data_IF_363314691878
#
_entry.id   IF_363314691878
#
_cell.length_a   1.000
_cell.length_b   1.000
_cell.length_c   1.000
_cell.angle_alpha   90.00
_cell.angle_beta   90.00
_cell.angle_gamma   90.00
#
_symmetry.space_group_name_H-M   'P 1'
#
loop_
_entity.id
_entity.type
_entity.pdbx_description
1 polymer ?
#
# COMPACT_ATOMS: atom_id res chain seq x y z
N UNK A 1 -15.41 10.20 0.35
CA UNK A 1 -13.95 9.23 -0.20
C UNK A 1 -14.10 7.57 -0.14
N UNK A 2 -13.49 7.35 -1.75
CA UNK A 2 -14.05 5.69 -2.24
C UNK A 2 -13.52 4.88 -0.33
N UNK A 3 -14.40 3.64 -0.21
CA UNK A 3 -13.80 2.65 0.33
C UNK A 3 -12.43 1.96 0.10
N UNK A 4 -11.51 1.79 1.15
CA UNK A 4 -10.33 1.50 0.58
C UNK A 4 -10.12 0.00 1.05
N UNK A 5 -9.69 -0.90 0.38
CA UNK A 5 -9.14 -2.42 0.29
C UNK A 5 -8.09 -2.40 1.28
N UNK A 6 -7.94 -3.37 2.18
CA UNK A 6 -6.75 -3.79 3.04
C UNK A 6 -5.87 -3.75 2.48
N UNK A 7 -5.57 -4.28 1.36
CA UNK A 7 -4.26 -4.51 -0.01
C UNK A 7 -4.37 -3.06 -0.24
N UNK A 8 -5.28 -1.98 -0.12
CA UNK A 8 -4.69 -0.48 -0.72
C UNK A 8 -3.88 0.06 0.81
N UNK A 9 -4.71 -0.30 1.97
CA UNK A 9 -4.04 0.15 2.81
C UNK A 9 -2.16 -0.01 3.39
N UNK A 10 -2.58 -1.59 2.54
CA UNK A 10 -0.77 -2.22 2.81
C UNK A 10 -0.05 -1.29 1.69
N UNK A 11 -0.54 -1.60 0.31
CA UNK A 11 0.51 -0.69 -0.10
C UNK A 11 0.45 0.80 -0.02
N UNK A 12 -0.33 1.32 0.73
CA UNK A 12 -0.18 2.52 1.20
C UNK A 12 1.08 2.80 2.45
N UNK A 13 0.81 1.82 3.09
CA UNK A 13 1.95 1.93 4.18
C UNK A 13 3.52 1.13 3.89
N UNK A 14 3.70 0.55 2.77
CA UNK A 14 4.44 0.01 2.43
C UNK A 14 5.81 1.09 1.49
N UNK A 15 4.45 2.23 0.45
CA UNK A 15 5.34 3.37 0.01
C UNK A 15 5.74 4.08 1.12
N UNK A 16 5.28 4.79 2.14
CA UNK A 16 5.30 5.29 3.11
C UNK A 16 6.88 5.02 3.38
N UNK A 17 6.73 3.47 4.19
CA UNK A 17 7.76 3.13 5.08
C UNK A 17 8.86 2.88 3.96
N UNK A 18 8.96 2.88 2.41
CA UNK A 18 10.12 2.93 1.66
C UNK A 18 11.28 3.73 2.06
N UNK A 19 12.60 2.90 2.18
CA UNK A 19 13.36 4.12 2.50
C UNK A 19 13.65 4.87 3.73
N UNK A 20 12.73 4.03 4.72
CA UNK A 20 12.37 4.50 6.26
C UNK A 20 11.48 5.52 6.34
N UNK A 21 10.67 5.85 7.49
CA UNK A 21 9.96 6.49 7.90
C UNK A 21 9.70 6.29 9.22
N UNK A 22 9.02 7.43 9.94
CA UNK A 22 8.65 7.08 11.16
C UNK A 22 7.45 6.75 11.31
N UNK A 23 6.89 6.45 12.42
CA UNK A 23 5.24 5.67 12.54
C UNK A 23 4.35 6.99 12.38
N UNK A 24 4.91 8.05 13.06
CA UNK A 24 3.56 9.03 12.77
C UNK A 24 3.67 9.58 11.15
N UNK A 25 4.79 9.59 10.38
CA UNK A 25 4.76 9.63 9.14
C UNK A 25 3.70 9.04 8.27
N UNK A 26 4.11 7.59 8.78
CA UNK A 26 3.32 6.75 7.92
C UNK A 26 2.13 6.24 8.11
N UNK A 27 1.10 6.70 8.87
CA UNK A 27 0.53 7.12 9.53
C UNK A 27 -0.72 8.18 9.20
N UNK A 28 -0.24 9.05 8.35
CA UNK A 28 -0.28 10.44 7.77
C UNK A 28 -0.75 10.10 6.80
N UNK A 29 0.09 9.11 5.69
CA UNK A 29 0.50 8.69 4.38
C UNK A 29 -0.44 7.80 4.15
N UNK A 30 -0.70 7.37 5.33
CA UNK A 30 -1.67 5.81 4.83
C UNK A 30 -2.98 5.99 5.24
N UNK A 31 -3.37 7.52 6.36
CA UNK A 31 -4.77 7.91 6.61
C UNK A 31 -5.36 6.77 7.65
N UNK A 32 -4.33 6.68 8.67
CA UNK A 32 -5.27 4.81 9.54
C UNK A 32 -4.88 5.78 11.22
N UNK A 33 -6.01 5.50 11.37
CA UNK A 33 -5.81 5.83 13.07
C UNK A 33 -4.52 4.96 13.51
N UNK A 34 -3.93 5.71 14.90
CA UNK A 34 -2.50 4.65 15.52
C UNK A 34 -2.62 3.65 15.69
N UNK A 35 -4.17 3.30 16.27
CA UNK A 35 -4.29 1.84 16.53
C UNK A 35 -4.70 1.16 15.38
N UNK A 36 -5.09 1.01 14.29
CA UNK A 36 -5.10 0.95 13.15
C UNK A 36 -3.41 0.41 12.56
N UNK A 37 -3.13 1.46 12.55
CA UNK A 37 -1.73 1.74 11.67
C UNK A 37 -0.56 0.63 12.97
N UNK A 38 -1.04 0.39 14.78
CA UNK A 38 -0.11 -0.10 15.14
C UNK A 38 -0.44 -1.93 14.72
N UNK A 39 -1.93 -2.05 14.44
CA UNK A 39 -1.73 -3.24 14.14
C UNK A 39 -0.71 -4.02 12.60
N UNK A 40 -1.93 -3.18 12.03
CA UNK A 40 -1.05 -3.40 10.18
C UNK A 40 0.87 -3.40 10.34
N UNK A 41 1.06 -2.62 11.51
CA UNK A 41 2.74 -2.18 11.50
C UNK A 41 3.34 -4.09 11.78
N UNK A 42 2.23 -4.23 12.65
CA UNK A 42 2.96 -5.54 13.88
C UNK A 42 2.62 -6.78 12.92
N UNK A 43 1.18 -6.80 11.99
CA UNK A 43 1.34 -8.40 11.04
C UNK A 43 2.58 -7.86 9.95
N UNK A 44 2.67 -6.57 9.33
CA UNK A 44 3.79 -6.14 8.48
C UNK A 44 4.95 -7.26 8.50
N UNK A 45 5.86 -6.45 10.07
CA UNK A 45 6.63 -6.87 10.69
C UNK A 45 6.91 -8.68 10.75
N UNK A 46 5.72 -8.70 11.07
CA UNK A 46 5.80 -10.28 11.16
C UNK A 46 5.85 -11.22 10.18
N UNK A 47 5.18 -10.47 8.68
CA UNK A 47 5.26 -11.00 7.49
C UNK A 47 6.95 -10.56 6.75
N UNK A 48 7.77 -10.26 7.37
CA UNK A 48 9.06 -9.63 7.23
C UNK A 48 8.78 -8.49 5.62
N UNK A 49 7.42 -7.83 5.56
CA UNK A 49 7.47 -6.77 4.66
C UNK A 49 8.21 -5.76 5.22
N UNK A 50 8.09 -5.16 6.09
CA UNK A 50 8.62 -3.82 6.86
C UNK A 50 9.64 -4.81 7.88
N UNK A 51 10.72 -3.60 8.54
CA UNK A 51 11.48 -4.03 9.41
C UNK A 51 11.70 -2.69 10.44
N UNK A 52 11.80 -2.41 11.46
CA UNK A 52 12.31 -1.53 12.33
C UNK A 52 13.27 -1.35 12.91
N UNK A 53 14.12 -0.15 13.14
CA UNK A 53 15.22 -0.11 13.23
C UNK A 53 15.20 0.74 14.04
N UNK A 54 15.75 0.57 15.49
CA UNK A 54 15.36 0.84 16.75
C UNK A 54 16.55 2.31 16.96
N UNK A 55 17.73 2.43 15.79
CA UNK A 55 18.67 3.17 15.82
C UNK A 55 17.56 4.79 15.59
N UNK A 56 17.37 4.53 14.38
CA UNK A 56 16.73 5.70 13.87
C UNK A 56 15.17 5.69 14.42
N UNK A 57 14.82 5.32 15.00
CA UNK A 57 13.04 4.59 15.16
C UNK A 57 12.12 5.32 13.99
N UNK A 58 12.76 4.51 13.01
CA UNK A 58 12.21 4.03 12.03
C UNK A 58 11.36 2.73 11.56
N UNK A 59 10.34 2.86 10.62
CA UNK A 59 10.32 1.79 9.84
C UNK A 59 10.45 1.19 8.88
N UNK A 60 10.90 0.48 8.11
CA UNK A 60 11.65 0.91 6.51
C UNK A 60 11.04 -0.65 5.83
N UNK A 61 10.77 -0.41 4.35
CA UNK A 61 10.17 -1.61 3.87
C UNK A 61 11.15 -2.55 3.81
N UNK A 62 11.06 -3.95 3.29
CA UNK A 62 11.96 -4.83 3.54
C UNK A 62 12.08 -4.82 1.69
N UNK A 63 13.35 -5.58 1.38
CA UNK A 63 13.06 -6.31 -0.28
C UNK A 63 12.15 -7.23 -0.71
N UNK A 64 11.78 -7.92 0.70
CA UNK A 64 10.52 -8.83 0.30
C UNK A 64 8.94 -7.85 0.29
N UNK A 65 9.16 -6.83 1.34
CA UNK A 65 8.04 -5.68 1.06
C UNK A 65 8.04 -4.89 -0.43
N UNK A 66 9.30 -4.60 -0.78
CA UNK A 66 9.36 -3.46 -2.14
C UNK A 66 8.96 -5.05 -3.13
N UNK A 67 8.90 -6.28 -3.35
CA UNK A 67 8.09 -7.22 -4.47
C UNK A 67 6.72 -6.96 -4.44
N UNK A 68 6.23 -7.47 -3.02
CA UNK A 68 4.99 -7.07 -2.74
C UNK A 68 4.41 -5.92 -3.48
N UNK A 69 5.03 -4.60 -2.73
CA UNK A 69 4.56 -3.32 -3.56
C UNK A 69 4.37 -3.31 -5.34
N UNK A 70 5.69 -3.79 -5.80
CA UNK A 70 5.80 -4.23 -7.07
C UNK A 70 4.45 -4.93 -7.82
N UNK A 71 4.43 -6.19 -7.45
CA UNK A 71 3.63 -6.93 -8.14
C UNK A 71 2.01 -6.04 -7.92
N UNK A 72 1.94 -5.64 -6.23
CA UNK A 72 0.46 -5.02 -6.21
C UNK A 72 -0.01 -3.59 -7.42
N UNK A 73 1.33 -3.19 -7.22
CA UNK A 73 1.17 -1.79 -8.50
C UNK A 73 1.24 -2.72 -10.41
N UNK A 74 1.68 -3.38 -10.48
CA UNK A 74 1.40 -4.43 -11.50
C UNK A 74 0.24 -4.61 -11.74
N UNK A 75 0.01 -4.91 -10.92
CA UNK A 75 -1.93 -5.90 -10.85
C UNK A 75 -3.05 -4.92 -10.63
N UNK A 76 -2.41 -3.51 -10.00
CA UNK A 76 -3.96 -2.33 -10.01
C UNK A 76 -3.54 -1.80 -11.80
N UNK A 77 -2.40 -1.92 -12.27
CA UNK A 77 -1.99 -1.23 -13.69
C UNK A 77 -2.78 -2.64 -14.77
N UNK A 78 -2.86 -3.49 -14.43
CA UNK A 78 -3.67 -4.46 -15.83
C UNK A 78 -5.12 -3.89 -14.95
N UNK A 79 -5.33 -3.69 -13.94
CA UNK A 79 -6.69 -3.93 -13.69
C UNK A 79 -7.70 -2.64 -14.29
N UNK A 80 -6.60 -1.46 -14.19
CA UNK A 80 -6.94 -0.19 -14.55
C UNK A 80 -6.77 0.22 -16.22
N UNK A 81 -6.26 -1.01 -16.66
CA UNK A 81 -6.27 -1.07 -18.52
C UNK A 81 -7.95 -2.08 -18.82
N UNK A 82 -8.12 -2.81 -17.79
CA UNK A 82 -9.10 -3.60 -18.35
C UNK A 82 -10.40 -2.62 -18.35
N UNK A 83 -10.44 -1.54 -17.17
CA UNK A 83 -11.64 -0.85 -16.73
C UNK A 83 -11.75 0.02 -18.08
N UNK A 84 -10.66 0.23 -18.07
CA UNK A 84 -10.86 1.75 -19.56
C UNK A 84 -11.13 0.86 -20.77
N UNK A 85 -10.70 -0.25 -20.89
CA UNK A 85 -11.28 -0.37 -21.95
C UNK A 85 -12.85 -1.23 -21.91
N UNK A 86 -13.13 -1.70 -20.67
CA UNK A 86 -14.43 -1.73 -20.83
C UNK A 86 -15.76 -0.58 -20.75
N UNK A 87 -15.23 0.68 -20.54
CA UNK A 87 -15.83 1.59 -19.84
C UNK A 87 -16.15 2.72 -21.47
N UNK A 88 -14.75 2.08 -22.50
CA UNK A 88 -14.60 2.52 -23.80
C UNK A 88 -15.99 1.72 -25.16
N UNK A 89 -15.99 0.64 -24.42
CA UNK A 89 -16.81 -0.56 -25.09
C UNK A 89 -17.68 -0.36 -24.76
N UNK A 90 -18.58 -0.07 -23.28
CA UNK A 90 -19.80 0.67 -22.99
C UNK A 90 -20.04 1.84 -23.73
N UNK A 91 -19.37 3.12 -23.74
CA UNK A 91 -19.62 4.08 -24.47
C UNK A 91 -20.41 3.73 -26.00
N UNK A 92 -19.46 2.90 -26.48
CA UNK A 92 -19.66 2.57 -27.75
C UNK A 92 -20.90 2.09 -28.38
N UNK A 93 -21.23 1.11 -27.33
CA UNK A 93 -22.45 0.19 -27.09
C UNK A 93 -23.66 0.87 -27.15
N UNK A 94 -23.75 1.95 -26.30
CA UNK A 94 -24.70 2.75 -25.82
C UNK A 94 -25.17 3.85 -26.74
N UNK A 95 -24.58 4.18 -27.93
CA UNK A 95 -24.89 4.81 -29.15
C UNK A 95 -25.58 3.76 -29.90
#
# INVERSE_FOLDING_TARGET
MKYRSRSDIIGLILEAANGGATKTKIMYKSYLSFAQLRDYLAMLTEQGLVEFDELGHRFKTTSKGLQVLRLQNQINEEFDAIDDGWKRRVAIEVH
#
